data_IF_141311311360
#
_entry.id   IF_141311311360
#
_cell.length_a   1.000
_cell.length_b   1.000
_cell.length_c   1.000
_cell.angle_alpha   90.00
_cell.angle_beta   90.00
_cell.angle_gamma   90.00
#
_symmetry.space_group_name_H-M   'P 1'
#
loop_
_entity.id
_entity.type
_entity.pdbx_description
1 polymer ?
#
# COMPACT_ATOMS: atom_id res chain seq x y z
N UNK A 1 50.23 19.09 -26.31
CA UNK A 1 49.30 17.84 -26.32
C UNK A 1 49.61 17.21 -24.91
N UNK A 2 48.83 17.42 -24.13
CA UNK A 2 48.50 16.85 -23.11
C UNK A 2 47.10 16.93 -22.21
N UNK A 3 46.05 17.09 -23.30
CA UNK A 3 44.43 16.71 -23.16
C UNK A 3 43.93 15.78 -23.09
N UNK A 4 44.29 14.76 -23.24
CA UNK A 4 44.10 13.33 -23.39
C UNK A 4 43.90 12.76 -21.92
N UNK A 5 44.23 13.57 -20.71
CA UNK A 5 44.16 12.29 -19.27
C UNK A 5 43.07 13.29 -18.74
N UNK A 6 42.81 14.51 -18.97
CA UNK A 6 41.52 15.27 -18.04
C UNK A 6 40.36 14.91 -18.19
N UNK A 7 39.71 14.37 -19.79
CA UNK A 7 38.71 13.78 -20.22
C UNK A 7 37.88 12.59 -19.61
N UNK A 8 38.97 11.85 -19.20
CA UNK A 8 38.52 10.40 -18.74
C UNK A 8 38.36 10.90 -17.00
N UNK A 9 38.56 11.18 -16.52
CA UNK A 9 38.76 11.74 -15.35
C UNK A 9 37.15 12.82 -14.69
N UNK A 10 36.64 13.42 -15.80
CA UNK A 10 35.56 14.10 -15.67
C UNK A 10 34.17 12.96 -15.90
N UNK A 11 34.78 11.79 -16.27
CA UNK A 11 33.28 10.75 -16.51
C UNK A 11 33.19 9.93 -15.80
N UNK A 12 33.95 10.21 -14.33
CA UNK A 12 33.89 9.27 -13.37
C UNK A 12 33.25 10.05 -12.36
N UNK A 13 32.81 11.25 -12.68
CA UNK A 13 31.66 11.77 -11.47
C UNK A 13 30.48 11.75 -11.88
N UNK A 14 30.08 11.18 -12.34
CA UNK A 14 28.29 11.45 -12.46
C UNK A 14 28.31 9.96 -10.96
N UNK A 15 28.49 10.57 -9.92
CA UNK A 15 28.13 10.82 -8.87
C UNK A 15 26.31 10.96 -8.92
N UNK A 16 25.47 9.91 -9.24
CA UNK A 16 23.71 10.29 -9.41
C UNK A 16 23.98 10.08 -7.94
N UNK A 17 22.94 11.01 -7.39
CA UNK A 17 22.48 10.55 -5.79
C UNK A 17 22.07 9.22 -5.69
N UNK A 18 22.49 8.45 -4.52
CA UNK A 18 21.81 7.14 -4.54
C UNK A 18 20.35 7.34 -4.38
N UNK A 19 19.32 7.48 -5.52
CA UNK A 19 17.82 7.58 -5.22
C UNK A 19 17.76 6.73 -4.64
N UNK A 20 18.14 5.32 -4.00
CA UNK A 20 17.67 4.51 -3.01
C UNK A 20 18.17 5.07 -1.30
N UNK A 21 18.87 5.81 -0.75
CA UNK A 21 19.64 6.27 0.02
C UNK A 21 18.48 5.81 1.15
N UNK A 22 17.67 6.86 1.75
CA UNK A 22 16.61 7.34 2.76
C UNK A 22 15.61 5.96 2.69
N UNK A 23 14.90 5.34 1.75
CA UNK A 23 14.07 4.75 1.30
C UNK A 23 14.72 3.53 2.01
N UNK A 24 16.37 2.87 1.85
CA UNK A 24 16.46 2.14 2.38
C UNK A 24 17.13 1.97 3.75
N UNK A 25 17.34 3.23 3.96
CA UNK A 25 18.03 3.28 5.76
C UNK A 25 16.54 3.88 6.92
N UNK A 26 15.52 4.07 5.98
CA UNK A 26 14.03 3.97 6.77
C UNK A 26 13.66 2.76 6.67
N UNK A 27 13.97 1.61 5.79
CA UNK A 27 13.12 -0.08 6.00
C UNK A 27 14.45 -0.29 6.84
N UNK A 28 15.24 -0.18 6.93
CA UNK A 28 16.40 -0.73 8.34
C UNK A 28 16.17 -0.41 9.10
N UNK A 29 15.68 0.97 9.78
CA UNK A 29 15.55 1.58 10.81
C UNK A 29 14.34 1.02 11.32
N UNK A 30 13.08 0.55 10.87
CA UNK A 30 11.78 0.37 10.85
C UNK A 30 11.86 -1.21 11.49
N UNK A 31 13.04 -2.01 10.53
CA UNK A 31 13.10 -3.35 11.05
C UNK A 31 13.80 -3.18 12.20
N UNK A 32 14.24 -2.57 12.68
CA UNK A 32 15.16 -2.71 14.42
C UNK A 32 13.79 -2.32 15.02
N UNK A 33 13.36 -1.34 14.90
CA UNK A 33 12.53 -0.09 15.96
C UNK A 33 11.21 -1.14 15.99
N UNK A 34 10.71 -1.47 15.00
CA UNK A 34 9.21 -2.58 14.93
C UNK A 34 8.85 -3.45 16.30
N UNK A 35 10.46 -4.43 16.29
CA UNK A 35 9.94 -5.24 17.56
C UNK A 35 10.56 -5.00 18.69
N UNK A 36 11.58 -3.62 18.99
CA UNK A 36 11.70 -2.77 19.59
C UNK A 36 10.64 -2.49 20.67
N UNK A 37 9.48 -1.80 19.78
CA UNK A 37 8.37 -0.98 19.99
C UNK A 37 6.83 -2.19 20.78
N UNK A 38 7.26 -4.20 19.91
CA UNK A 38 6.46 -4.99 19.93
C UNK A 38 6.48 -5.31 21.18
N UNK A 39 8.25 -5.44 22.01
CA UNK A 39 8.79 -5.68 22.92
C UNK A 39 8.50 -4.54 24.40
N UNK A 40 8.58 -3.39 23.51
CA UNK A 40 8.17 -2.15 24.91
C UNK A 40 6.82 -2.15 24.78
N UNK A 41 5.93 -2.47 24.26
CA UNK A 41 4.69 -2.05 24.14
C UNK A 41 3.81 -2.64 23.74
N UNK A 42 3.68 -4.48 24.12
CA UNK A 42 2.98 -5.92 23.72
C UNK A 42 1.23 -5.20 23.78
N UNK A 43 0.49 -4.78 24.89
CA UNK A 43 -0.48 -4.36 24.80
C UNK A 43 -0.86 -3.34 23.65
N UNK A 44 -0.44 -2.76 23.64
CA UNK A 44 -0.70 -0.80 22.48
C UNK A 44 -0.49 -1.59 21.37
N UNK A 45 0.37 -2.22 20.69
CA UNK A 45 0.64 -2.99 19.85
C UNK A 45 -0.36 -4.09 19.08
N UNK A 46 -0.52 -4.60 20.16
CA UNK A 46 -1.60 -5.98 19.81
C UNK A 46 -2.72 -5.26 19.22
N UNK A 47 -3.14 -4.57 20.47
CA UNK A 47 -4.18 -3.15 20.07
C UNK A 47 -4.57 -2.33 18.59
N UNK A 48 -3.48 -1.70 18.32
CA UNK A 48 -3.47 -1.18 17.11
C UNK A 48 -3.45 -2.30 15.80
N UNK A 49 -2.71 -3.58 16.16
CA UNK A 49 -2.82 -4.52 15.22
C UNK A 49 -4.40 -5.02 14.86
N UNK A 50 -4.93 -5.14 15.96
CA UNK A 50 -6.49 -5.90 15.82
C UNK A 50 -7.33 -4.70 15.45
N UNK A 51 -7.19 -3.45 15.72
CA UNK A 51 -8.09 -2.10 15.27
C UNK A 51 -7.69 -1.90 13.92
N UNK A 52 -6.59 -2.22 13.67
CA UNK A 52 -6.16 -1.82 12.50
C UNK A 52 -6.55 -3.25 10.88
N UNK A 53 -6.54 -4.31 11.25
CA UNK A 53 -7.42 -5.28 10.89
C UNK A 53 -9.08 -5.20 10.40
N UNK A 54 -9.42 -4.57 11.99
CA UNK A 54 -11.31 -4.28 11.72
C UNK A 54 -10.98 -3.20 10.20
N UNK A 55 -10.75 -2.01 10.97
CA UNK A 55 -10.53 -1.44 9.80
C UNK A 55 -10.78 -1.77 8.49
N UNK A 56 -9.48 -2.66 7.82
CA UNK A 56 -9.63 -3.14 6.92
C UNK A 56 -10.79 -4.03 6.63
N UNK A 57 -11.07 -4.94 7.33
CA UNK A 57 -12.01 -5.40 7.01
C UNK A 57 -13.29 -4.76 6.46
N UNK A 58 -13.53 -4.28 7.63
CA UNK A 58 -14.71 -3.24 7.52
C UNK A 58 -14.60 -2.56 6.31
N UNK A 59 -13.69 -1.87 5.92
CA UNK A 59 -13.76 -0.88 4.87
C UNK A 59 -13.84 -2.13 3.71
N UNK A 60 -13.03 -3.52 3.45
CA UNK A 60 -13.48 -4.13 2.45
C UNK A 60 -15.28 -5.23 2.38
N UNK A 61 -15.58 -4.88 3.84
CA UNK A 61 -16.94 -5.71 3.69
C UNK A 61 -17.58 -4.87 3.16
N UNK A 62 -17.37 -3.39 3.50
CA UNK A 62 -18.42 -1.99 2.85
C UNK A 62 -18.02 -2.34 1.19
N UNK A 63 -16.47 -1.94 1.01
CA UNK A 63 -16.25 -2.07 -0.37
C UNK A 63 -17.13 -3.06 -1.05
N UNK A 64 -17.38 -4.23 -1.02
CA UNK A 64 -17.86 -5.54 -1.33
C UNK A 64 -19.61 -5.46 -1.80
N UNK A 65 -20.03 -4.67 0.02
CA UNK A 65 -21.72 -4.09 -0.39
C UNK A 65 -21.57 -3.59 -1.82
N UNK A 66 -21.03 -2.52 -1.85
CA UNK A 66 -21.71 -1.01 -2.51
C UNK A 66 -20.98 -1.47 -3.81
N UNK A 67 -20.26 -2.16 -4.13
CA UNK A 67 -20.22 -2.83 -6.22
C UNK A 67 -21.28 -3.66 -6.30
N UNK A 68 -22.54 -4.54 -4.90
CA UNK A 68 -23.27 -5.29 -4.63
C UNK A 68 -24.65 -4.53 -4.89
N UNK A 69 -24.39 -3.42 -4.17
CA UNK A 69 -25.64 -2.30 -4.04
C UNK A 69 -25.72 -1.72 -5.21
N UNK A 70 -24.87 -1.35 -5.89
CA UNK A 70 -24.36 -0.54 -7.44
C UNK A 70 -25.28 -1.61 -8.63
N UNK A 71 -25.06 -2.69 -8.12
CA UNK A 71 -25.90 -4.15 -9.30
C UNK A 71 -26.72 -5.14 -8.02
N UNK A 72 -28.02 -4.79 -8.16
CA UNK A 72 -28.57 -5.74 -7.66
C UNK A 72 -29.27 -6.44 -8.43
N UNK A 73 -28.61 -7.63 -8.54
CA UNK A 73 -28.72 -8.78 -9.26
C UNK A 73 -29.97 -9.72 -8.36
N UNK A 74 -31.04 -9.52 -8.72
CA UNK A 74 -32.22 -10.64 -8.05
C UNK A 74 -32.54 -11.49 -8.95
N UNK A 75 -31.89 -12.84 -9.09
CA UNK A 75 -32.01 -14.03 -9.26
C UNK A 75 -33.50 -14.43 -8.88
N UNK A 76 -34.43 -14.31 -9.71
CA UNK A 76 -35.78 -15.08 -9.49
C UNK A 76 -35.79 -15.94 -10.36
N UNK A 77 -35.95 -17.44 -9.10
CA UNK A 77 -36.29 -18.50 -9.51
C UNK A 77 -37.20 -18.69 -10.38
N UNK A 78 -36.92 -19.17 -11.93
CA UNK A 78 -37.90 -19.57 -12.90
C UNK A 78 -37.99 -18.62 -14.21
N UNK A 79 -37.05 -17.22 -13.49
CA UNK A 79 -37.67 -15.97 -14.82
C UNK A 79 -35.96 -15.44 -14.84
N UNK A 80 -34.99 -16.52 -14.74
CA UNK A 80 -33.64 -15.50 -15.36
C UNK A 80 -33.30 -14.58 -13.79
N UNK A 81 -31.83 -13.92 -14.71
CA UNK A 81 -31.49 -12.38 -13.43
C UNK A 81 -31.99 -11.20 -14.28
N UNK A 82 -32.12 -10.57 -13.61
CA UNK A 82 -32.73 -9.38 -14.14
C UNK A 82 -32.16 -8.78 -13.40
N UNK A 83 -31.64 -7.16 -14.33
CA UNK A 83 -30.36 -6.51 -13.32
C UNK A 83 -31.83 -5.08 -13.07
N UNK A 84 -31.46 -4.68 -12.18
CA UNK A 84 -32.78 -3.59 -11.87
C UNK A 84 -31.62 -2.05 -11.72
N UNK A 85 -31.60 -1.26 -12.63
CA UNK A 85 -30.75 -0.12 -12.56
C UNK A 85 -31.84 1.12 -11.76
N UNK A 86 -31.21 1.31 -10.41
CA UNK A 86 -32.09 2.65 -10.25
C UNK A 86 -31.95 3.55 -10.86
N UNK A 87 -32.77 4.14 -11.66
CA UNK A 87 -33.01 5.47 -11.85
C UNK A 87 -33.09 6.43 -10.90
N UNK A 88 -32.07 7.13 -10.00
CA UNK A 88 -32.51 8.27 -9.48
C UNK A 88 -33.19 9.49 -10.58
N UNK A 89 -33.93 9.83 -10.43
CA UNK A 89 -34.45 10.93 -11.01
C UNK A 89 -34.15 12.35 -10.13
#
# INVERSE_FOLDING_TARGET
>A
MNDGYTARAVAAGSDSPPNGGLGVSLAFLALIMLPLLIASYPLVSAGLLAGGIAVVALGRSIARHVDRGTVRKISLPGLGTVEYRFTRS
#
